data_IF_306332656917
#
_entry.id   IF_306332656917
#
_cell.length_a   1.000
_cell.length_b   1.000
_cell.length_c   1.000
_cell.angle_alpha   90.00
_cell.angle_beta   90.00
_cell.angle_gamma   90.00
#
_symmetry.space_group_name_H-M   'P 1'
#
loop_
_entity.id
_entity.type
_entity.pdbx_description
1 polymer ?
#
# COMPACT_ATOMS: atom_id res chain seq x y z
N UNK A 1 -0.47 -29.54 -4.37
CA UNK A 1 0.76 -29.94 -4.39
C UNK A 1 1.17 -29.24 -2.77
N UNK A 2 0.98 -29.79 -1.67
CA UNK A 2 1.20 -28.85 -0.58
C UNK A 2 2.38 -29.40 -0.12
N UNK A 3 3.80 -29.11 -0.26
CA UNK A 3 4.52 -29.77 0.67
C UNK A 3 4.85 -29.47 1.84
N UNK A 4 4.85 -30.75 2.53
CA UNK A 4 4.83 -30.31 3.75
C UNK A 4 6.35 -29.53 3.94
N UNK A 5 6.01 -28.15 4.33
CA UNK A 5 6.90 -27.36 4.70
C UNK A 5 7.53 -27.67 6.64
N UNK A 6 8.71 -27.71 6.74
CA UNK A 6 9.21 -28.07 7.85
C UNK A 6 9.31 -26.60 8.31
N UNK A 7 7.89 -25.94 8.65
CA UNK A 7 7.88 -24.47 9.02
C UNK A 7 8.74 -23.97 10.92
N UNK A 8 9.15 -24.94 11.18
CA UNK A 8 10.43 -24.86 12.46
C UNK A 8 11.56 -24.78 11.63
N UNK A 9 12.22 -24.92 10.43
CA UNK A 9 13.16 -24.70 9.46
C UNK A 9 13.52 -23.41 9.36
N UNK A 10 12.00 -22.80 8.88
CA UNK A 10 11.74 -21.50 8.12
C UNK A 10 12.58 -20.99 8.79
N UNK A 11 13.66 -19.91 7.93
CA UNK A 11 14.47 -18.91 8.08
C UNK A 11 13.48 -17.25 9.03
N UNK A 12 14.13 -16.73 9.85
CA UNK A 12 13.32 -16.16 10.95
C UNK A 12 12.32 -15.05 10.08
N UNK A 13 12.91 -14.52 8.94
CA UNK A 13 11.45 -13.72 8.40
C UNK A 13 10.77 -14.27 7.80
N UNK A 14 10.93 -15.89 6.93
CA UNK A 14 9.40 -16.61 6.92
C UNK A 14 8.84 -16.92 7.89
N UNK A 15 9.46 -16.97 9.05
CA UNK A 15 8.44 -17.33 10.11
C UNK A 15 7.61 -16.51 10.59
N UNK A 16 8.43 -14.97 10.35
CA UNK A 16 7.38 -14.20 11.34
C UNK A 16 6.12 -13.76 9.44
N UNK A 17 6.64 -13.41 8.62
CA UNK A 17 5.77 -13.71 7.63
C UNK A 17 4.95 -14.84 7.45
N UNK A 18 4.78 -15.70 7.49
CA UNK A 18 4.47 -16.77 7.86
C UNK A 18 3.37 -16.59 8.85
N UNK A 19 3.40 -16.11 10.24
CA UNK A 19 2.66 -16.09 11.04
C UNK A 19 1.74 -14.66 10.89
N UNK A 20 2.07 -13.52 9.77
CA UNK A 20 1.19 -12.70 9.52
C UNK A 20 0.35 -13.15 8.37
N UNK A 21 0.42 -13.63 7.51
CA UNK A 21 -0.16 -14.10 6.30
C UNK A 21 -0.75 -15.24 5.76
N UNK A 22 -0.54 -16.35 6.53
CA UNK A 22 -0.29 -17.62 6.53
C UNK A 22 0.75 -18.71 5.07
N UNK A 23 0.78 -19.59 5.63
CA UNK A 23 2.12 -20.49 4.94
C UNK A 23 1.59 -20.95 3.23
N UNK A 24 0.23 -20.46 2.52
CA UNK A 24 -0.21 -20.16 1.08
C UNK A 24 0.26 -18.97 0.89
N UNK A 25 0.15 -17.56 1.15
CA UNK A 25 0.58 -16.47 0.66
C UNK A 25 2.19 -16.39 1.09
N UNK A 26 2.51 -16.69 1.91
CA UNK A 26 3.95 -16.91 2.28
C UNK A 26 4.96 -17.54 1.24
N UNK A 27 4.36 -18.74 0.68
CA UNK A 27 5.05 -19.46 -0.15
C UNK A 27 4.87 -18.46 -1.74
N UNK A 28 3.41 -17.85 -2.43
CA UNK A 28 3.40 -17.01 -2.68
C UNK A 28 4.73 -16.10 -3.09
N UNK A 29 4.52 -15.39 -1.96
CA UNK A 29 5.75 -14.42 -2.23
C UNK A 29 6.87 -15.22 -2.54
N UNK A 30 7.46 -15.78 -1.31
CA UNK A 30 8.91 -16.35 -1.77
C UNK A 30 8.83 -16.62 -3.35
N UNK A 31 8.00 -17.80 -4.30
CA UNK A 31 8.47 -17.88 -5.12
C UNK A 31 8.63 -16.59 -6.00
N UNK A 32 7.69 -15.87 -6.20
CA UNK A 32 7.47 -14.57 -7.10
C UNK A 32 8.87 -13.43 -6.54
N UNK A 33 9.35 -13.66 -5.71
CA UNK A 33 10.41 -12.43 -4.98
C UNK A 33 12.14 -12.86 -3.93
N UNK A 34 12.15 -14.36 -4.15
CA UNK A 34 13.57 -14.94 -3.65
C UNK A 34 14.18 -14.30 -4.56
N UNK A 35 15.41 -13.78 -3.60
CA UNK A 35 16.60 -13.21 -3.99
C UNK A 35 16.62 -12.10 -4.76
N UNK A 36 15.39 -11.53 -4.33
CA UNK A 36 15.18 -9.79 -4.65
C UNK A 36 14.91 -8.65 -3.62
N UNK A 37 15.67 -7.65 -3.84
CA UNK A 37 15.43 -6.72 -2.75
C UNK A 37 14.23 -5.48 -2.35
N UNK A 38 12.54 -5.85 -1.87
CA UNK A 38 11.88 -5.61 -1.66
C UNK A 38 12.36 -4.02 -0.94
N UNK A 39 11.47 -3.23 -1.11
CA UNK A 39 11.20 -1.83 -0.34
C UNK A 39 9.67 -1.77 -0.71
N UNK A 40 9.42 -1.69 0.67
CA UNK A 40 7.70 -1.18 1.03
C UNK A 40 7.14 -0.20 1.01
N UNK A 41 6.79 1.26 -0.23
CA UNK A 41 6.59 2.05 -0.23
C UNK A 41 5.87 2.35 1.35
N UNK A 42 6.16 3.31 2.08
CA UNK A 42 5.05 3.91 3.56
C UNK A 42 3.55 4.36 3.11
N UNK A 43 3.34 4.92 1.53
CA UNK A 43 1.66 5.24 1.57
C UNK A 43 1.52 4.19 0.23
N UNK A 44 0.21 3.41 0.49
CA UNK A 44 -0.21 2.30 0.29
C UNK A 44 -1.03 2.73 -1.23
N UNK A 45 -1.25 4.27 -1.68
CA UNK A 45 -1.81 4.58 -2.75
C UNK A 45 -0.54 5.16 -3.36
N UNK A 46 -0.80 4.87 -4.80
CA UNK A 46 -0.11 5.64 -5.41
C UNK A 46 -0.68 7.14 -5.67
N UNK A 47 0.28 8.57 -5.66
CA UNK A 47 0.32 9.79 -5.69
C UNK A 47 -0.79 10.02 -6.70
N UNK A 48 -0.57 9.65 -8.02
CA UNK A 48 -0.76 10.80 -9.30
C UNK A 48 -2.23 9.78 -9.51
N UNK A 49 -2.47 8.63 -8.99
CA UNK A 49 -3.97 7.88 -8.99
C UNK A 49 -4.87 8.25 -7.92
N UNK A 50 -4.41 8.33 -6.71
CA UNK A 50 -4.92 9.38 -5.61
C UNK A 50 -5.81 10.61 -5.91
N UNK A 51 -4.88 11.39 -6.57
CA UNK A 51 -4.84 12.86 -6.73
C UNK A 51 -6.06 12.71 -7.68
N UNK A 52 -6.26 12.16 -8.77
CA UNK A 52 -7.77 11.67 -9.41
C UNK A 52 -8.94 11.50 -8.56
N UNK A 53 -8.80 10.60 -7.72
CA UNK A 53 -10.07 10.48 -6.96
C UNK A 53 -10.34 11.47 -6.09
N UNK A 54 -9.46 11.78 -5.48
CA UNK A 54 -9.60 13.05 -4.19
C UNK A 54 -10.09 14.17 -5.46
N UNK A 55 -10.02 14.43 -6.59
CA UNK A 55 -10.43 15.63 -6.99
C UNK A 55 -12.17 15.14 -7.49
N UNK A 56 -12.25 13.64 -7.90
CA UNK A 56 -13.20 13.29 -8.29
C UNK A 56 -14.46 12.56 -6.79
N UNK A 57 -14.13 12.72 -5.56
CA UNK A 57 -14.75 12.16 -4.51
C UNK A 57 -15.27 13.96 -3.60
N UNK A 58 -14.15 14.97 -4.03
CA UNK A 58 -14.37 16.28 -3.17
C UNK A 58 -15.50 16.36 -2.99
N UNK A 59 -16.35 16.97 -2.01
CA UNK A 59 -17.75 17.29 -1.74
C UNK A 59 -17.72 19.67 -1.17
N UNK A 60 -16.17 19.79 -1.29
CA UNK A 60 -16.12 20.82 -0.73
C UNK A 60 -15.84 20.77 1.06
N UNK A 61 -15.71 19.84 1.42
CA UNK A 61 -15.52 19.75 3.24
C UNK A 61 -15.17 18.98 3.97
N UNK A 62 -15.06 17.77 3.03
CA UNK A 62 -14.78 16.44 3.47
C UNK A 62 -12.94 15.98 3.10
N UNK A 63 -12.08 17.21 3.36
CA UNK A 63 -10.83 17.45 3.05
C UNK A 63 -10.01 16.37 4.14
N UNK A 64 -10.64 16.59 4.96
CA UNK A 64 -10.20 15.69 6.13
C UNK A 64 -10.52 13.96 6.08
N UNK A 65 -11.44 13.66 6.06
CA UNK A 65 -11.63 12.37 5.56
C UNK A 65 -10.94 11.80 4.52
N UNK A 66 -10.49 12.20 3.25
CA UNK A 66 -9.91 12.19 1.70
C UNK A 66 -8.66 11.81 2.34
N UNK A 67 -7.82 12.93 3.31
CA UNK A 67 -6.46 12.66 3.95
C UNK A 67 -6.25 11.63 4.89
N UNK A 68 -7.39 11.33 5.69
CA UNK A 68 -7.70 10.31 6.51
C UNK A 68 -7.68 8.67 5.41
N UNK A 69 -8.46 8.40 4.35
CA UNK A 69 -8.98 7.88 3.51
C UNK A 69 -7.78 7.09 2.74
N UNK A 70 -6.90 8.17 2.18
CA UNK A 70 -5.83 7.79 1.16
C UNK A 70 -4.37 8.06 2.18
N UNK A 71 -4.44 7.86 3.31
CA UNK A 71 -2.85 8.57 3.92
C UNK A 71 -2.04 9.67 3.67
N UNK A 72 -2.61 10.32 3.62
CA UNK A 72 -2.02 11.87 3.08
C UNK A 72 -1.98 12.94 3.83
N UNK A 73 -1.48 13.99 4.13
CA UNK A 73 -2.02 14.74 4.87
C UNK A 73 -2.79 16.01 3.90
N UNK A 74 -3.43 16.85 5.23
CA UNK A 74 -4.84 17.56 4.58
C UNK A 74 -4.28 18.67 3.76
N UNK A 75 -2.87 18.98 3.96
CA UNK A 75 -1.84 20.03 2.86
C UNK A 75 -1.84 19.35 1.63
N UNK A 76 -1.70 18.52 1.71
CA UNK A 76 -1.17 17.51 0.37
C UNK A 76 -2.55 17.43 -0.47
N UNK A 77 -4.06 17.45 0.39
CA UNK A 77 -5.16 17.34 -0.75
C UNK A 77 -5.36 18.75 -1.04
N UNK A 78 -4.94 19.88 -0.13
CA UNK A 78 -5.59 21.28 -0.47
C UNK A 78 -4.73 21.51 -1.75
N UNK A 79 -3.35 21.06 -2.06
CA UNK A 79 -2.22 21.13 -3.00
C UNK A 79 -3.17 20.86 -4.54
N UNK A 80 -3.22 19.54 -4.26
CA UNK A 80 -4.05 19.07 -5.55
C UNK A 80 -5.38 19.93 -5.84
N UNK A 81 -5.62 20.25 -4.90
CA UNK A 81 -7.36 21.05 -5.49
C UNK A 81 -6.74 22.30 -5.83
N UNK A 82 -5.85 22.96 -5.48
CA UNK A 82 -5.04 24.06 -6.16
C UNK A 82 -4.45 23.57 -7.78
N UNK A 83 -3.70 22.91 -7.58
CA UNK A 83 -2.61 22.57 -8.98
C UNK A 83 -4.14 22.04 -9.87
N UNK A 84 -5.17 21.82 -9.97
CA UNK A 84 -6.21 21.32 -10.27
C UNK A 84 -7.33 22.89 -11.03
N UNK A 85 -6.97 23.69 -10.08
CA UNK A 85 -7.67 25.29 -10.54
C UNK A 85 -7.06 25.62 -11.34
N UNK A 86 -5.78 25.66 -11.75
CA UNK A 86 -4.37 26.30 -12.00
C UNK A 86 -4.57 25.68 -13.56
N UNK A 87 -5.10 24.44 -13.75
CA UNK A 87 -4.80 23.61 -14.94
C UNK A 87 -6.07 24.42 -15.81
N UNK A 88 -7.14 24.63 -15.20
CA UNK A 88 -8.10 25.10 -16.15
C UNK A 88 -8.24 26.62 -16.51
#
# INVERSE_FOLDING_TARGET
MAERIELDALHQFYKSLNNLVGTESMLIIYEHYKGTQLNFPVHLYDRKVTAQLVLKEFNGHNQHELARKYGYSQKWIQMVMREAKEDK
#
